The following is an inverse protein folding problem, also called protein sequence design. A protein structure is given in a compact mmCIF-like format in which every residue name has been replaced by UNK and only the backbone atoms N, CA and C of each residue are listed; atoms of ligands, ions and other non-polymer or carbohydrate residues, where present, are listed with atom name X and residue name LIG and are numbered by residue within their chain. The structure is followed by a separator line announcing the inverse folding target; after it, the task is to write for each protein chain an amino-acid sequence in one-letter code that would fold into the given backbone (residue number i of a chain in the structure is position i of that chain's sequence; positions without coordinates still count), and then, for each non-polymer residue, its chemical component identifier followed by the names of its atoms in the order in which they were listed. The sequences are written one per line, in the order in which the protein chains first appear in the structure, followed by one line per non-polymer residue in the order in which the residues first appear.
data_IF_652895033417
#
_entry.id   IF_652895033417
#
_cell.length_a   1.000
_cell.length_b   1.000
_cell.length_c   1.000
_cell.angle_alpha   90.00
_cell.angle_beta   90.00
_cell.angle_gamma   90.00
#
_symmetry.space_group_name_H-M   'P 1'
#
loop_
_entity.id
_entity.type
_entity.pdbx_description
1 polymer ?
#
# COMPACT_ATOMS: atom_id res chain seq x y z
N UNK A 1 -36.87 -1.98 0.24
CA UNK A 1 -36.20 -2.63 -1.21
C UNK A 1 -34.79 -1.73 -1.51
N UNK A 2 -33.68 -2.39 -1.06
CA UNK A 2 -32.27 -2.09 -1.90
C UNK A 2 -32.12 -2.13 -3.44
N UNK A 3 -32.18 -0.93 -4.15
CA UNK A 3 -31.78 -0.98 -5.56
C UNK A 3 -30.13 -1.30 -5.87
N UNK A 4 -29.71 -2.48 -5.97
CA UNK A 4 -28.49 -3.03 -6.09
C UNK A 4 -28.67 -2.27 -8.00
N UNK A 5 -27.50 -1.12 -8.36
CA UNK A 5 -27.72 -0.79 -9.27
C UNK A 5 -27.26 -1.69 -10.39
N UNK A 6 -27.73 -2.92 -11.45
CA UNK A 6 -27.09 -3.37 -12.54
C UNK A 6 -26.08 -3.07 -13.04
N UNK A 7 -24.56 -2.82 -12.55
CA UNK A 7 -23.81 -3.42 -13.30
C UNK A 7 -23.33 -4.15 -14.51
N UNK A 8 -23.88 -4.54 -15.75
CA UNK A 8 -23.59 -5.65 -16.39
C UNK A 8 -22.70 -6.39 -16.42
N UNK A 9 -22.59 -7.64 -14.99
CA UNK A 9 -21.21 -8.12 -14.66
C UNK A 9 -21.42 -9.11 -15.71
N UNK A 10 -20.47 -8.59 -16.36
CA UNK A 10 -19.89 -10.09 -17.48
C UNK A 10 -18.66 -10.48 -17.31
N UNK A 11 -18.80 -12.28 -17.22
CA UNK A 11 -17.80 -12.70 -17.04
C UNK A 11 -16.85 -12.57 -17.73
N UNK A 12 -15.61 -12.06 -17.94
CA UNK A 12 -14.35 -12.13 -18.96
C UNK A 12 -13.44 -13.33 -18.65
N UNK A 13 -13.28 -13.87 -19.81
CA UNK A 13 -12.53 -14.91 -19.47
C UNK A 13 -12.00 -15.34 -20.91
N UNK A 14 -9.87 -15.50 -20.45
CA UNK A 14 -9.36 -15.88 -21.75
C UNK A 14 -8.21 -16.75 -21.65
N UNK A 15 -8.17 -17.71 -22.05
CA UNK A 15 -7.46 -18.97 -22.11
C UNK A 15 -5.72 -18.07 -22.68
N UNK A 16 -4.55 -19.27 -22.43
CA UNK A 16 -3.30 -18.64 -22.08
C UNK A 16 -2.93 -18.72 -24.30
N UNK A 17 -3.47 -19.75 -24.73
CA UNK A 17 -3.11 -19.99 -26.23
C UNK A 17 -3.93 -19.09 -26.68
N UNK A 18 -5.16 -18.56 -26.36
CA UNK A 18 -5.81 -17.43 -27.28
C UNK A 18 -5.50 -16.01 -26.97
N UNK A 19 -4.54 -16.09 -25.98
CA UNK A 19 -4.30 -14.80 -25.43
C UNK A 19 -3.04 -13.54 -26.64
N UNK A 20 -2.79 -12.61 -26.81
CA UNK A 20 -2.01 -12.18 -27.78
C UNK A 20 -0.39 -12.26 -26.95
N UNK A 21 -0.14 -12.85 -27.88
CA UNK A 21 1.20 -13.36 -27.80
C UNK A 21 2.53 -12.66 -28.12
N UNK A 22 3.83 -12.68 -27.33
CA UNK A 22 4.90 -11.46 -27.75
C UNK A 22 6.25 -12.65 -27.35
N UNK A 23 7.17 -13.30 -28.44
CA UNK A 23 8.09 -13.80 -28.09
C UNK A 23 9.29 -12.98 -28.23
N UNK A 24 10.43 -13.31 -27.33
CA UNK A 24 11.52 -12.52 -27.51
C UNK A 24 12.61 -14.02 -27.38
N UNK A 25 13.93 -13.66 -27.59
CA UNK A 25 14.79 -14.69 -27.34
C UNK A 25 14.69 -14.93 -25.83
N UNK A 26 14.54 -16.11 -25.77
CA UNK A 26 14.55 -17.05 -24.33
C UNK A 26 12.82 -16.85 -23.34
N UNK A 27 12.35 -15.46 -23.96
CA UNK A 27 10.87 -15.82 -23.30
C UNK A 27 9.98 -15.05 -24.26
N UNK A 28 8.82 -15.70 -23.60
CA UNK A 28 7.67 -15.36 -24.07
C UNK A 28 6.42 -15.38 -23.40
N UNK A 29 5.68 -14.21 -23.64
CA UNK A 29 4.83 -13.38 -22.60
C UNK A 29 3.19 -13.36 -23.81
N UNK A 30 2.08 -13.70 -23.11
CA UNK A 30 0.80 -13.79 -23.26
C UNK A 30 -0.20 -12.64 -22.38
N UNK A 31 -0.50 -11.93 -23.07
CA UNK A 31 -1.27 -10.83 -21.86
C UNK A 31 -2.63 -11.03 -21.84
N UNK A 32 -2.54 -11.84 -20.63
CA UNK A 32 -3.98 -12.45 -20.12
C UNK A 32 -5.15 -11.61 -19.88
N UNK A 33 -4.96 -9.88 -19.69
CA UNK A 33 -5.75 -9.06 -19.61
C UNK A 33 -4.77 -7.69 -19.69
N UNK A 34 -5.32 -6.49 -20.38
CA UNK A 34 -4.83 -5.67 -20.14
C UNK A 34 -5.96 -4.04 -20.61
N UNK A 35 -5.09 -3.06 -20.51
CA UNK A 35 -5.86 -1.88 -20.38
C UNK A 35 -6.98 -2.13 -21.67
N UNK A 36 -8.09 -1.71 -21.39
CA UNK A 36 -8.78 -1.86 -22.85
C UNK A 36 -10.18 -2.90 -23.52
N UNK A 37 -8.99 -4.18 -22.95
CA UNK A 37 -9.96 -5.70 -22.90
C UNK A 37 -11.71 -5.59 -22.14
N UNK A 38 -11.42 -4.86 -20.75
CA UNK A 38 -12.62 -4.83 -20.09
C UNK A 38 -12.59 -3.36 -20.06
N UNK A 39 -13.90 -2.88 -19.82
CA UNK A 39 -13.53 -1.48 -19.53
C UNK A 39 -13.44 -0.74 -18.21
N UNK A 40 -12.82 0.37 -17.69
CA UNK A 40 -12.37 0.11 -16.49
C UNK A 40 -11.21 -0.63 -15.98
N UNK A 41 -10.42 -0.87 -16.30
CA UNK A 41 -9.96 -2.23 -15.84
C UNK A 41 -8.32 -1.41 -15.83
N UNK A 42 -8.30 -0.94 -14.17
CA UNK A 42 -7.03 -0.69 -13.88
C UNK A 42 -6.05 -1.76 -13.40
N UNK A 43 -6.23 -3.25 -14.06
CA UNK A 43 -5.18 -4.55 -14.08
C UNK A 43 -5.34 -4.83 -15.25
N UNK A 44 -3.71 -5.27 -14.99
CA UNK A 44 -3.12 -5.61 -15.96
C UNK A 44 -2.46 -7.19 -15.47
N UNK A 45 -2.57 -8.18 -16.69
CA UNK A 45 -2.27 -9.53 -16.21
C UNK A 45 -1.44 -10.11 -17.37
N UNK A 46 0.12 -10.38 -17.28
CA UNK A 46 0.64 -11.35 -18.22
C UNK A 46 0.99 -12.73 -17.75
N UNK A 47 1.35 -13.71 -18.61
CA UNK A 47 1.71 -14.69 -18.14
C UNK A 47 3.04 -15.22 -19.08
N UNK A 48 4.06 -15.63 -18.18
CA UNK A 48 5.08 -15.52 -19.07
C UNK A 48 6.38 -16.74 -18.71
N UNK A 49 6.82 -17.04 -19.74
CA UNK A 49 7.63 -18.26 -19.85
C UNK A 49 8.87 -18.06 -20.08
N UNK A 50 10.36 -18.76 -19.24
CA UNK A 50 11.71 -17.79 -19.70
C UNK A 50 11.92 -19.52 -19.87
N UNK A 51 12.81 -19.35 -20.33
CA UNK A 51 13.78 -20.35 -20.97
C UNK A 51 15.27 -20.96 -20.17
N UNK A 52 15.47 -21.85 -20.07
CA UNK A 52 16.78 -22.29 -19.02
C UNK A 52 18.19 -21.33 -19.34
N UNK A 53 18.69 -20.93 -18.63
CA UNK A 53 19.54 -19.45 -18.77
C UNK A 53 19.14 -18.48 -19.33
N UNK A 54 18.09 -18.25 -19.62
CA UNK A 54 17.55 -17.14 -20.12
C UNK A 54 16.80 -15.53 -18.66
N UNK A 55 17.03 -14.61 -19.47
CA UNK A 55 16.05 -13.83 -18.20
C UNK A 55 15.38 -12.56 -18.81
N UNK A 56 14.51 -11.79 -17.65
CA UNK A 56 14.35 -10.63 -18.30
C UNK A 56 14.92 -9.30 -18.61
N UNK A 57 15.17 -8.13 -19.06
CA UNK A 57 15.44 -7.18 -19.11
C UNK A 57 15.29 -6.62 -17.68
N UNK A 58 16.20 -5.54 -16.88
CA UNK A 58 16.25 -5.58 -16.07
C UNK A 58 15.17 -3.95 -16.59
N UNK A 59 14.11 -3.67 -15.94
CA UNK A 59 13.09 -2.47 -16.09
C UNK A 59 12.36 -2.09 -14.71
N UNK A 60 11.55 -1.25 -14.68
CA UNK A 60 10.74 -0.32 -13.83
C UNK A 60 9.76 0.81 -14.19
N UNK A 61 8.39 0.81 -13.63
CA UNK A 61 7.18 1.10 -13.77
C UNK A 61 6.71 1.30 -12.56
N UNK A 62 5.95 2.84 -12.55
CA UNK A 62 5.33 3.29 -11.17
C UNK A 62 4.10 2.40 -10.65
N UNK A 63 3.90 1.46 -11.51
CA UNK A 63 2.68 0.29 -11.23
C UNK A 63 3.34 -1.01 -10.26
N UNK A 64 2.34 -1.07 -9.29
CA UNK A 64 2.24 -2.58 -8.40
C UNK A 64 2.19 -3.37 -9.17
N UNK A 65 3.46 -4.14 -8.99
CA UNK A 65 3.18 -5.49 -9.46
C UNK A 65 3.80 -6.95 -8.91
N UNK A 66 2.69 -7.91 -8.76
CA UNK A 66 3.07 -9.26 -8.46
C UNK A 66 3.54 -10.50 -9.35
N UNK A 67 4.64 -11.47 -9.30
CA UNK A 67 4.95 -12.29 -10.15
C UNK A 67 4.33 -14.10 -9.28
N UNK A 68 3.54 -14.69 -9.87
CA UNK A 68 3.23 -15.69 -8.89
C UNK A 68 3.92 -16.86 -9.89
N UNK A 69 5.02 -17.99 -9.10
CA UNK A 69 5.50 -18.90 -9.86
C UNK A 69 4.28 -19.65 -10.13
N UNK A 70 4.04 -20.47 -11.54
CA UNK A 70 3.47 -21.27 -12.09
C UNK A 70 3.75 -22.67 -12.23
N UNK A 71 5.68 -22.50 -12.70
CA UNK A 71 6.41 -23.64 -12.94
C UNK A 71 7.83 -23.51 -12.81
N UNK A 72 8.83 -24.45 -12.32
CA UNK A 72 9.96 -24.16 -12.11
C UNK A 72 10.79 -23.47 -11.33
N UNK A 73 11.90 -23.04 -11.18
CA UNK A 73 12.45 -22.21 -10.62
C UNK A 73 13.68 -21.57 -11.10
N UNK A 74 13.98 -20.37 -10.29
CA UNK A 74 14.53 -19.14 -10.87
C UNK A 74 14.95 -18.01 -9.47
N UNK A 75 15.51 -16.99 -9.83
CA UNK A 75 15.59 -15.79 -9.11
C UNK A 75 15.14 -14.00 -9.54
N UNK A 76 14.59 -13.88 -8.85
CA UNK A 76 13.93 -12.20 -8.57
C UNK A 76 14.73 -12.02 -8.14
N UNK A 77 15.13 -10.34 -8.57
CA UNK A 77 15.83 -9.63 -8.61
C UNK A 77 14.82 -8.25 -8.48
N UNK A 78 14.93 -7.71 -7.10
CA UNK A 78 14.52 -6.38 -6.82
C UNK A 78 15.15 -5.02 -5.92
N UNK A 79 15.64 -3.54 -6.65
CA UNK A 79 16.25 -3.38 -6.51
C UNK A 79 17.83 -4.01 -6.48
N UNK A 80 18.63 -3.92 -5.47
CA UNK A 80 19.58 -4.75 -4.76
C UNK A 80 19.47 -6.06 -4.04
N UNK A 81 17.75 -6.45 -3.58
CA UNK A 81 17.63 -7.67 -3.45
C UNK A 81 17.58 -8.53 -4.33
N UNK A 82 17.68 -10.31 -4.29
CA UNK A 82 17.28 -11.14 -4.77
C UNK A 82 16.94 -12.19 -4.25
N UNK A 83 15.88 -12.71 -4.38
CA UNK A 83 15.37 -13.89 -4.16
C UNK A 83 15.55 -15.32 -4.69
N UNK A 84 15.48 -16.23 -4.53
CA UNK A 84 15.36 -18.04 -4.93
C UNK A 84 14.11 -18.46 -5.14
N UNK A 85 13.00 -17.98 -5.88
CA UNK A 85 11.73 -18.51 -6.29
C UNK A 85 11.56 -20.33 -6.68
N UNK A 86 10.67 -20.55 -6.31
CA UNK A 86 9.60 -21.79 -7.12
C UNK A 86 8.50 -21.91 -7.12
N UNK A 87 7.90 -22.28 -7.92
CA UNK A 87 6.47 -23.18 -8.13
C UNK A 87 5.40 -22.29 -7.08
N UNK A 88 4.37 -21.70 -6.91
CA UNK A 88 3.97 -21.81 -5.36
C UNK A 88 4.18 -20.09 -5.23
N UNK A 89 5.48 -19.99 -5.18
CA UNK A 89 6.03 -18.52 -4.88
C UNK A 89 5.44 -17.28 -5.15
N UNK A 90 5.02 -16.43 -4.33
CA UNK A 90 4.63 -15.14 -4.50
C UNK A 90 5.75 -14.12 -4.48
N UNK A 91 6.35 -13.11 -5.21
CA UNK A 91 7.37 -12.31 -5.57
C UNK A 91 6.61 -10.99 -5.56
N UNK A 92 6.16 -9.73 -5.15
CA UNK A 92 6.19 -8.38 -5.18
C UNK A 92 7.40 -7.43 -5.36
N UNK A 93 7.07 -6.40 -6.43
CA UNK A 93 7.76 -5.44 -6.82
C UNK A 93 6.91 -4.21 -6.24
N UNK A 94 7.60 -3.21 -6.05
CA UNK A 94 6.89 -1.98 -5.43
C UNK A 94 6.99 -1.07 -6.73
N UNK A 95 6.02 -0.33 -6.48
CA UNK A 95 6.19 0.93 -7.55
C UNK A 95 7.91 1.80 -7.65
N UNK A 96 8.23 1.51 -8.89
CA UNK A 96 9.28 2.26 -9.37
C UNK A 96 10.28 1.39 -8.91
N UNK A 97 10.42 0.05 -8.46
CA UNK A 97 11.68 -0.56 -8.07
C UNK A 97 12.10 -1.26 -9.71
N UNK A 98 13.18 -0.95 -9.62
CA UNK A 98 13.97 -2.16 -11.04
C UNK A 98 14.31 -3.52 -10.38
N UNK A 99 13.40 -4.12 -11.45
CA UNK A 99 13.25 -5.90 -11.17
C UNK A 99 13.31 -6.31 -12.50
N UNK A 100 13.52 -7.85 -12.22
CA UNK A 100 13.80 -8.73 -13.47
C UNK A 100 14.04 -10.39 -12.29
N UNK A 101 13.63 -11.29 -13.45
CA UNK A 101 14.05 -12.33 -13.22
C UNK A 101 14.74 -13.11 -14.00
N UNK A 102 15.41 -13.82 -13.09
CA UNK A 102 16.03 -15.30 -14.47
C UNK A 102 15.74 -16.25 -13.91
N UNK A 103 15.97 -17.50 -15.00
CA UNK A 103 15.49 -18.67 -15.08
C UNK A 103 16.95 -19.57 -14.47
N UNK A 104 17.45 -20.20 -13.14
CA UNK A 104 18.62 -20.31 -12.39
C UNK A 104 18.11 -21.88 -12.88
N UNK A 105 17.34 -22.61 -12.94
CA UNK A 105 17.10 -24.07 -13.01
C UNK A 105 16.97 -24.70 -14.69
N UNK A 106 16.67 -26.14 -14.78
CA UNK A 106 16.92 -26.75 -16.17
C UNK A 106 15.50 -26.85 -16.98
N UNK A 107 14.50 -26.32 -16.28
CA UNK A 107 13.85 -26.35 -17.08
C UNK A 107 12.62 -24.79 -17.33
N UNK A 108 11.49 -24.75 -18.13
CA UNK A 108 10.94 -23.46 -18.25
C UNK A 108 10.55 -23.03 -16.57
N UNK A 109 10.72 -21.98 -16.50
CA UNK A 109 10.07 -21.04 -15.34
C UNK A 109 8.73 -20.15 -15.67
N UNK A 110 8.04 -20.78 -15.47
CA UNK A 110 6.74 -19.95 -16.04
C UNK A 110 6.58 -18.74 -14.69
N UNK A 111 5.62 -17.89 -15.09
CA UNK A 111 5.25 -17.10 -13.87
C UNK A 111 3.35 -16.35 -14.16
N UNK A 112 2.82 -15.95 -13.86
CA UNK A 112 1.83 -15.19 -14.18
C UNK A 112 2.20 -13.34 -13.06
N UNK A 113 2.58 -12.38 -13.57
CA UNK A 113 2.90 -11.18 -13.82
C UNK A 113 1.07 -10.97 -13.42
N UNK A 114 1.01 -9.66 -12.40
CA UNK A 114 -0.16 -9.03 -12.44
C UNK A 114 0.11 -7.45 -11.90
N UNK A 115 -0.44 -6.85 -12.09
CA UNK A 115 -0.04 -5.19 -12.03
C UNK A 115 -1.29 -4.30 -12.03
N UNK A 116 -1.01 -3.06 -11.00
CA UNK A 116 -2.00 -2.31 -11.18
C UNK A 116 -1.43 -0.97 -10.60
N UNK A 117 -1.89 0.24 -10.96
CA UNK A 117 -2.99 0.77 -12.42
C UNK A 117 -2.36 0.16 -13.69
N UNK A 118 -3.38 -0.61 -14.49
CA UNK A 118 -2.97 -0.99 -15.68
C UNK A 118 -1.88 -0.12 -16.62
N UNK A 119 -0.66 -0.66 -17.31
CA UNK A 119 -0.44 -0.21 -18.18
C UNK A 119 0.13 -0.55 -19.40
N UNK A 120 -0.02 0.33 -20.54
CA UNK A 120 0.41 -0.39 -21.65
C UNK A 120 1.79 -1.29 -22.39
N UNK A 121 1.58 -2.52 -21.56
CA UNK A 121 2.51 -3.27 -22.11
C UNK A 121 3.48 -2.97 -23.47
N UNK A 122 2.86 -2.85 -24.65
CA UNK A 122 3.29 -2.42 -25.83
C UNK A 122 4.63 -1.23 -25.70
N UNK A 123 3.80 -0.49 -25.05
CA UNK A 123 4.87 0.90 -25.02
C UNK A 123 6.18 1.36 -24.15
N UNK A 124 6.21 0.11 -23.20
CA UNK A 124 7.43 0.28 -22.23
C UNK A 124 8.10 -0.57 -22.72
N UNK A 125 7.89 -1.57 -23.74
CA UNK A 125 8.79 -2.46 -24.31
C UNK A 125 9.73 -2.44 -25.29
N UNK A 126 9.30 -1.54 -25.82
CA UNK A 126 9.76 -1.13 -27.40
C UNK A 126 10.91 0.39 -26.78
N UNK A 127 10.81 0.83 -25.62
CA UNK A 127 12.10 2.19 -25.06
C UNK A 127 12.97 1.24 -24.52
N UNK A 128 12.92 -0.13 -24.57
CA UNK A 128 14.20 -0.76 -24.20
C UNK A 128 15.70 -0.99 -24.85
N UNK A 129 15.83 -0.05 -26.20
CA UNK A 129 16.98 0.06 -26.77
C UNK A 129 17.78 1.21 -26.50
N UNK A 130 17.95 2.01 -25.61
CA UNK A 130 18.51 3.17 -25.53
C UNK A 130 18.31 3.47 -23.47
N UNK A 131 19.24 3.27 -23.54
CA UNK A 131 20.10 4.66 -22.55
C UNK A 131 21.26 4.22 -21.85
N UNK A 132 21.98 4.79 -22.03
CA UNK A 132 23.60 4.41 -21.66
C UNK A 132 23.69 4.71 -19.53
N UNK A 133 24.70 4.54 -19.15
CA UNK A 133 25.36 4.63 -18.03
C UNK A 133 25.91 6.24 -17.78
N UNK A 134 24.94 7.04 -17.24
CA UNK A 134 25.46 8.13 -16.91
C UNK A 134 24.94 8.25 -15.48
N UNK A 135 26.22 8.91 -14.74
CA UNK A 135 25.63 9.38 -13.23
C UNK A 135 24.67 10.30 -13.05
N UNK A 136 23.75 10.58 -11.27
CA UNK A 136 23.09 11.38 -11.00
C UNK A 136 22.16 11.97 -11.60
N UNK A 137 20.66 12.04 -11.68
CA UNK A 137 20.26 13.02 -11.00
C UNK A 137 19.25 12.04 -9.70
N UNK A 138 19.44 13.11 -8.48
CA UNK A 138 18.37 12.25 -7.42
C UNK A 138 17.52 13.49 -7.81
N UNK A 139 16.53 13.11 -8.68
CA UNK A 139 14.93 13.58 -8.30
C UNK A 139 14.84 13.76 -6.64
N UNK A 140 14.66 15.20 -6.53
CA UNK A 140 14.82 15.20 -5.21
C UNK A 140 13.11 15.52 -5.22
N UNK A 141 12.56 14.64 -4.53
CA UNK A 141 11.18 13.65 -4.37
C UNK A 141 9.96 15.18 -4.26
N UNK A 142 9.01 15.49 -5.13
CA UNK A 142 8.16 16.88 -4.64
C UNK A 142 7.91 16.70 -3.11
N UNK A 143 7.86 18.14 -2.27
CA UNK A 143 7.14 17.79 -1.28
C UNK A 143 5.52 16.68 -0.87
N UNK A 144 5.17 16.60 -2.11
CA UNK A 144 3.96 16.37 -2.05
C UNK A 144 4.20 14.79 -2.27
N UNK A 145 4.81 14.17 -3.05
CA UNK A 145 4.92 12.54 -3.06
C UNK A 145 5.58 12.22 -1.40
N UNK A 146 6.12 12.75 -0.60
CA UNK A 146 6.58 12.41 0.82
C UNK A 146 5.52 12.55 1.93
N UNK A 147 4.87 13.57 1.76
CA UNK A 147 3.92 13.77 2.24
C UNK A 147 2.43 12.69 2.32
N UNK A 148 2.24 12.63 0.94
CA UNK A 148 1.30 10.90 0.78
C UNK A 148 2.28 10.05 1.36
N UNK A 149 3.21 9.40 1.24
CA UNK A 149 3.50 8.52 2.07
C UNK A 149 3.64 8.58 3.70
N UNK A 150 4.15 9.69 4.07
CA UNK A 150 4.12 10.19 5.42
C UNK A 150 2.42 9.61 6.14
N UNK A 151 1.55 10.22 5.67
CA UNK A 151 -0.34 10.21 5.52
C UNK A 151 -0.22 8.64 5.71
N UNK A 152 -0.14 7.93 4.44
CA UNK A 152 -0.20 6.40 4.42
C UNK A 152 0.49 5.62 5.30
N UNK A 153 1.71 5.89 5.48
CA UNK A 153 2.19 5.41 6.87
C UNK A 153 1.69 5.68 8.40
N UNK A 154 1.36 6.60 8.16
CA UNK A 154 0.01 7.18 9.12
C UNK A 154 -1.16 6.16 9.60
N UNK A 155 -1.68 6.57 8.99
CA UNK A 155 -3.33 5.76 8.78
C UNK A 155 -3.22 3.90 9.25
N UNK A 156 -2.57 3.61 7.93
CA UNK A 156 -2.44 2.44 7.65
C UNK A 156 -1.60 1.24 8.54
N UNK A 157 -0.17 1.68 8.67
CA UNK A 157 0.82 1.30 9.42
C UNK A 157 0.49 1.90 10.90
N UNK A 158 0.87 2.34 11.10
CA UNK A 158 0.67 2.70 12.50
C UNK A 158 -0.23 2.98 13.55
N UNK A 159 -1.43 3.38 13.40
CA UNK A 159 -2.57 3.44 13.74
C UNK A 159 -2.99 2.06 14.09
N UNK A 160 -2.87 1.22 12.89
CA UNK A 160 -3.34 -0.36 13.02
C UNK A 160 -2.14 -1.05 14.07
N UNK A 161 -0.55 -1.19 13.91
CA UNK A 161 0.11 -1.69 14.64
C UNK A 161 -0.50 -1.39 16.54
N UNK A 162 -0.82 0.10 16.51
CA UNK A 162 -0.98 0.29 17.92
C UNK A 162 -2.53 -0.54 18.25
N UNK A 163 -3.55 -0.62 17.43
CA UNK A 163 -4.84 -1.04 17.48
C UNK A 163 -4.55 -3.00 17.53
N UNK A 164 -4.06 -3.07 16.95
CA UNK A 164 -3.72 -4.75 17.48
C UNK A 164 -2.42 -5.01 18.84
N UNK A 165 -1.47 -4.32 19.34
CA UNK A 165 -0.94 -4.38 20.37
C UNK A 165 -2.21 -4.06 21.55
N UNK A 166 -2.84 -3.20 21.39
CA UNK A 166 -3.87 -2.84 22.33
C UNK A 166 -4.94 -3.81 22.55
N UNK A 167 -5.25 -4.53 22.06
CA UNK A 167 -5.90 -5.25 21.66
C UNK A 167 -5.59 -6.62 22.23
N UNK A 168 -4.62 -7.28 21.68
CA UNK A 168 -3.53 -8.56 21.88
C UNK A 168 -3.57 -8.19 24.03
N UNK A 169 -3.56 -7.30 24.29
CA UNK A 169 -3.44 -6.96 25.96
C UNK A 169 -4.89 -7.07 26.39
N UNK A 170 -6.17 -7.28 25.80
CA UNK A 170 -7.73 -7.19 26.39
C UNK A 170 -7.78 -6.27 27.07
N UNK A 171 -8.83 -6.10 26.94
CA UNK A 171 -9.82 -5.03 27.65
C UNK A 171 -9.68 -4.37 29.50
N UNK A 172 -8.91 -5.70 30.16
CA UNK A 172 -8.65 -5.41 31.44
C UNK A 172 -6.97 -5.02 31.75
N UNK A 173 -6.18 -5.59 30.12
CA UNK A 173 -4.92 -5.22 30.71
C UNK A 173 -4.05 -3.69 29.67
N UNK A 174 -5.10 -3.35 29.05
CA UNK A 174 -5.02 -2.41 27.70
C UNK A 174 -5.05 -1.03 28.62
N UNK A 175 -4.52 -0.22 28.81
CA UNK A 175 -4.64 1.08 29.76
C UNK A 175 -5.50 1.66 29.10
N UNK A 176 -6.29 2.05 29.84
CA UNK A 176 -7.05 3.71 29.49
C UNK A 176 -6.98 4.20 29.14
N UNK A 177 -5.85 4.89 29.32
CA UNK A 177 -5.22 6.28 29.15
C UNK A 177 -4.56 6.19 27.47
N UNK A 178 -3.84 5.22 27.35
CA UNK A 178 -3.91 4.54 25.80
C UNK A 178 -4.82 4.62 25.26
N UNK A 179 -5.76 3.92 25.46
CA UNK A 179 -7.05 3.82 24.89
C UNK A 179 -7.62 5.31 24.12
N UNK A 180 -7.85 5.94 25.36
CA UNK A 180 -8.45 7.69 25.35
C UNK A 180 -7.35 8.72 24.25
N UNK A 181 -6.11 8.34 24.30
CA UNK A 181 -5.32 8.84 23.03
C UNK A 181 -4.93 8.63 22.14
N UNK A 182 -5.26 7.44 21.52
CA UNK A 182 -5.54 6.78 20.58
C UNK A 182 -6.68 7.49 20.20
N UNK A 183 -8.07 7.07 20.86
CA UNK A 183 -9.18 7.66 20.40
C UNK A 183 -9.53 9.26 19.86
N UNK A 184 -8.23 10.30 21.00
CA UNK A 184 -7.95 11.45 20.66
C UNK A 184 -7.64 11.96 18.95
N UNK A 185 -6.70 11.44 18.93
CA UNK A 185 -5.75 10.84 17.81
C UNK A 185 -6.83 10.68 16.17
N UNK A 186 -7.25 9.67 16.60
CA UNK A 186 -8.25 9.40 15.22
C UNK A 186 -9.31 10.48 15.40
N UNK A 187 -10.12 10.72 16.06
CA UNK A 187 -10.92 12.30 16.11
C UNK A 187 -10.39 13.55 15.44
N UNK A 188 -8.45 13.47 16.03
CA UNK A 188 -7.97 14.85 15.47
C UNK A 188 -7.86 14.81 13.62
N UNK A 189 -7.79 13.76 13.55
CA UNK A 189 -7.48 13.28 12.06
C UNK A 189 -8.91 13.28 11.55
N UNK A 190 -10.02 12.77 12.15
CA UNK A 190 -11.33 13.39 11.01
C UNK A 190 -12.06 14.92 11.38
N UNK A 191 -11.26 15.89 12.87
CA UNK A 191 -11.33 17.12 12.47
C UNK A 191 -10.64 17.76 11.49
N UNK A 192 -9.56 17.26 11.57
CA UNK A 192 -9.07 17.81 9.97
C UNK A 192 -9.05 18.11 8.80
N UNK A 193 -9.86 16.74 8.50
CA UNK A 193 -10.10 16.08 7.41
C UNK A 193 -11.76 16.64 6.80
N UNK A 194 -12.48 17.19 8.37
CA UNK A 194 -14.16 17.78 8.17
C UNK A 194 -13.65 19.19 7.67
N UNK A 195 -12.22 19.95 8.45
CA UNK A 195 -11.84 21.46 8.35
C UNK A 195 -11.45 21.58 7.17
N UNK A 196 -10.47 20.75 6.31
CA UNK A 196 -9.94 20.39 5.01
C UNK A 196 -11.48 20.78 4.10
N UNK A 197 -12.61 19.94 4.54
CA UNK A 197 -13.84 20.14 3.45
C UNK A 197 -14.56 21.35 3.78
N UNK A 198 -14.51 21.91 4.91
CA UNK A 198 -15.52 22.73 5.39
C UNK A 198 -16.84 21.94 6.02
N UNK A 199 -16.37 21.03 6.64
CA UNK A 199 -17.83 20.32 7.68
C UNK A 199 -18.30 21.38 8.25
N UNK A 200 -19.39 21.33 8.89
CA UNK A 200 -19.91 22.46 10.21
C UNK A 200 -20.00 21.62 11.10
N UNK A 201 -20.23 20.19 11.40
CA UNK A 201 -20.82 18.62 12.22
C UNK A 201 -18.91 17.93 12.65
N UNK A 202 -18.42 18.42 13.47
CA UNK A 202 -16.85 18.08 13.89
C UNK A 202 -16.94 17.63 15.13
N UNK A 203 -16.30 16.22 15.04
CA UNK A 203 -16.33 15.06 16.55
C UNK A 203 -16.13 15.82 17.43
N UNK A 204 -16.32 15.56 19.10
CA UNK A 204 -16.14 15.97 20.21
C UNK A 204 -14.53 15.04 20.25
N UNK A 205 -13.20 15.97 20.67
CA UNK A 205 -11.77 15.55 20.23
C UNK A 205 -11.47 14.81 21.74
N UNK A 206 -12.49 14.49 22.68
CA UNK A 206 -12.01 14.00 23.92
C UNK A 206 -13.27 13.53 24.20
N UNK A 207 -14.10 12.43 23.81
CA UNK A 207 -15.15 11.19 23.61
C UNK A 207 -14.69 10.24 24.21
N UNK A 208 -15.44 9.82 25.15
CA UNK A 208 -14.96 8.24 25.55
C UNK A 208 -15.16 7.36 24.29
N UNK A 209 -14.59 6.38 24.03
CA UNK A 209 -14.25 5.41 23.16
C UNK A 209 -13.59 4.31 23.52
N UNK A 210 -14.34 3.23 22.95
CA UNK A 210 -14.03 1.97 23.62
C UNK A 210 -12.89 1.50 22.89
N UNK A 211 -12.15 0.26 22.86
CA UNK A 211 -11.30 -0.31 22.09
C UNK A 211 -11.61 -0.83 19.80
N UNK A 212 -12.53 -0.82 20.42
CA UNK A 212 -13.59 -1.47 19.36
C UNK A 212 -14.18 -0.29 18.38
N UNK A 213 -14.63 0.75 18.96
CA UNK A 213 -14.50 1.75 18.79
C UNK A 213 -13.54 2.67 18.03
N UNK A 214 -12.13 3.03 18.64
CA UNK A 214 -11.19 3.03 17.66
C UNK A 214 -10.57 2.23 16.66
N UNK A 215 -11.17 1.10 16.45
CA UNK A 215 -10.84 0.00 15.27
C UNK A 215 -11.79 0.88 14.39
N UNK A 216 -12.96 0.94 14.38
CA UNK A 216 -14.53 0.97 13.94
C UNK A 216 -14.10 2.55 12.83
N UNK A 217 -13.13 3.42 13.68
CA UNK A 217 -12.83 4.74 13.51
C UNK A 217 -11.41 4.81 12.14
N UNK A 218 -10.73 4.41 12.75
CA UNK A 218 -9.38 4.19 12.13
C UNK A 218 -9.55 3.42 10.61
N UNK A 219 -10.39 2.55 10.30
CA UNK A 219 -10.79 2.17 9.21
C UNK A 219 -11.88 3.13 8.40
N UNK A 220 -12.80 4.17 9.16
CA UNK A 220 -13.36 4.91 7.98
C UNK A 220 -12.33 5.84 7.96
N UNK A 221 -11.76 6.30 8.85
CA UNK A 221 -10.90 7.80 8.81
C UNK A 221 -9.87 7.35 7.52
N UNK A 222 -9.32 6.59 7.72
CA UNK A 222 -8.32 6.00 6.63
C UNK A 222 -9.22 5.78 5.59
N UNK A 223 -9.85 5.12 5.40
CA UNK A 223 -10.67 5.37 3.97
C UNK A 223 -11.07 6.71 3.23
N UNK A 224 -11.31 7.66 4.08
CA UNK A 224 -11.71 8.80 4.07
C UNK A 224 -10.60 9.51 3.51
N UNK A 225 -9.63 9.91 4.59
CA UNK A 225 -8.27 10.27 4.05
C UNK A 225 -7.87 9.85 2.64
N UNK A 226 -7.46 8.49 2.74
CA UNK A 226 -6.78 7.99 1.21
C UNK A 226 -7.94 8.35 -0.09
N UNK A 227 -9.45 8.45 0.00
CA UNK A 227 -10.03 9.38 -0.81
C UNK A 227 -9.62 10.30 -1.12
N UNK A 228 -10.07 11.40 -0.30
CA UNK A 228 -8.93 12.70 -0.44
C UNK A 228 -7.93 12.88 -0.71
N UNK A 229 -7.01 12.09 -0.53
CA UNK A 229 -5.74 12.30 -1.46
C UNK A 229 -5.28 11.70 -2.24
N UNK A 230 -6.27 11.00 -2.94
CA UNK A 230 -6.56 10.44 -4.08
C UNK A 230 -6.77 10.98 -4.93
N UNK A 231 -7.77 12.30 -4.84
CA UNK A 231 -8.59 13.02 -5.49
C UNK A 231 -7.55 14.74 -5.62
N UNK A 232 -6.70 14.95 -4.79
CA UNK A 232 -5.54 15.95 -4.74
C UNK A 232 -4.81 15.82 -5.98
N UNK A 233 -4.41 16.93 -7.21
CA UNK A 233 -3.39 17.08 -7.67
C UNK A 233 -1.88 17.34 -6.92
N UNK A 234 -0.62 17.24 -7.32
CA UNK A 234 0.32 17.91 -6.90
C UNK A 234 0.57 19.06 -6.74
N UNK A 235 -0.11 20.51 -7.30
CA UNK A 235 -0.86 21.61 -6.74
C UNK A 235 -1.30 21.81 -5.50
N UNK A 236 -2.20 21.06 -5.60
CA UNK A 236 -3.17 21.43 -4.31
C UNK A 236 -2.71 21.37 -2.84
N UNK A 237 -1.77 20.63 -2.78
CA UNK A 237 -0.88 20.67 -1.24
C UNK A 237 -0.48 22.11 -0.65
N UNK A 238 -0.79 23.47 -1.68
CA UNK A 238 -0.33 24.64 -1.89
C UNK A 238 -1.46 25.83 -1.81
N UNK A 239 -2.89 24.99 -1.96
CA UNK A 239 -3.75 26.05 -1.75
C UNK A 239 -3.60 26.12 -0.01
N UNK A 240 -4.65 27.34 0.15
CA UNK A 240 -5.02 27.83 1.17
C UNK A 240 -6.46 27.22 1.85
N UNK A 241 -6.04 26.66 2.97
CA UNK A 241 -7.89 26.13 3.63
C UNK A 241 -7.70 26.94 4.95
N UNK A 242 -9.30 27.41 5.02
CA UNK A 242 -9.77 29.02 5.96
C UNK A 242 -10.80 27.56 6.55
N UNK A 243 -10.43 27.94 8.49
CA UNK A 243 -10.67 26.77 9.06
C UNK A 243 -11.11 27.74 10.54
N UNK A 244 -12.28 27.04 10.93
CA UNK A 244 -12.32 27.32 12.81
C UNK A 244 -11.58 26.61 13.63
N UNK A 245 -10.79 27.06 14.51
CA UNK A 245 -10.34 26.21 15.84
C UNK A 245 -11.35 25.58 16.06
N UNK A 246 -11.07 25.00 17.53
CA UNK A 246 -11.99 23.94 18.92
C UNK A 246 -12.58 25.46 19.71
N UNK A 247 -12.20 26.43 19.32
CA UNK A 247 -12.28 28.05 20.39
C UNK A 247 -13.16 29.25 19.50
N UNK A 248 -13.52 28.79 18.33
CA UNK A 248 -14.25 29.47 17.64
C UNK A 248 -13.62 30.66 16.67
N UNK A 249 -12.16 30.06 16.74
CA UNK A 249 -11.25 31.67 16.39
C UNK A 249 -11.11 31.09 15.09
N UNK A 250 -10.99 32.15 14.08
CA UNK A 250 -10.85 31.74 12.37
C UNK A 250 -9.39 31.77 12.24
N UNK A 251 -8.78 30.79 11.12
CA UNK A 251 -7.28 30.29 10.39
C UNK A 251 -7.23 30.75 9.40
N UNK A 252 -6.23 30.50 8.91
CA UNK A 252 -5.41 29.72 7.17
C UNK A 252 -4.60 28.75 7.25
N UNK A 253 -4.66 28.66 7.01
CA UNK A 253 -3.24 27.19 6.81
C UNK A 253 -3.21 26.90 5.44
N UNK A 254 -1.89 26.60 5.03
CA UNK A 254 -1.53 25.88 3.35
C UNK A 254 -2.09 23.96 3.91
N UNK A 255 -2.33 23.52 2.82
CA UNK A 255 -2.66 21.87 3.00
C UNK A 255 -1.71 21.19 3.37
N UNK A 256 -0.72 21.67 3.29
CA UNK A 256 0.76 20.89 3.15
C UNK A 256 0.77 21.33 4.75
N UNK A 257 0.78 21.92 5.74
CA UNK A 257 1.21 22.45 6.70
C UNK A 257 0.05 21.65 7.86
N UNK A 258 -1.36 21.71 7.62
CA UNK A 258 -2.65 21.16 7.94
C UNK A 258 -2.06 19.34 7.58
N UNK A 259 -1.93 19.10 6.79
CA UNK A 259 -1.39 16.98 6.54
C UNK A 259 0.38 16.69 7.47
N UNK A 260 0.99 18.34 7.53
CA UNK A 260 2.45 17.77 8.17
C UNK A 260 1.92 17.82 10.05
N UNK A 261 0.96 18.77 9.93
CA UNK A 261 0.64 18.83 11.31
C UNK A 261 -0.13 17.65 11.97
N UNK A 262 -1.10 17.09 10.73
CA UNK A 262 -1.60 15.69 11.21
C UNK A 262 -0.92 14.91 11.66
N UNK A 263 0.09 14.42 10.58
CA UNK A 263 1.99 13.22 10.77
C UNK A 263 2.29 13.59 12.21
N UNK A 264 2.80 14.73 12.66
CA UNK A 264 3.40 15.13 13.48
C UNK A 264 2.65 14.97 15.27
N UNK A 265 1.11 15.43 15.09
CA UNK A 265 0.01 15.25 16.45
C UNK A 265 0.27 13.77 16.44
N UNK A 266 0.29 13.04 15.17
CA UNK A 266 0.26 11.32 15.79
C UNK A 266 1.15 10.66 16.38
N UNK A 267 2.02 11.33 15.53
CA UNK A 267 3.82 10.66 16.31
C UNK A 267 3.89 10.76 17.81
N UNK A 268 3.46 12.49 17.88
CA UNK A 268 3.54 12.67 19.63
C UNK A 268 2.52 11.52 20.43
N UNK A 269 1.27 11.53 20.01
CA UNK A 269 0.54 10.64 21.10
C UNK A 269 0.97 9.01 21.29
N UNK A 270 1.20 8.77 19.61
CA UNK A 270 2.16 7.09 19.72
C UNK A 270 3.19 6.98 20.32
N UNK A 271 3.62 7.92 20.89
CA UNK A 271 5.10 8.01 21.72
C UNK A 271 4.31 7.72 23.15
N UNK A 272 3.04 8.47 23.64
CA UNK A 272 2.91 8.25 24.84
C UNK A 272 2.12 6.99 25.07
N UNK A 273 1.43 6.76 23.89
CA UNK A 273 0.94 5.02 24.10
C UNK A 273 1.63 4.16 24.34
N UNK A 274 2.95 4.44 23.71
CA UNK A 274 3.67 3.25 23.56
C UNK A 274 4.56 2.98 24.72
N UNK A 275 4.72 4.44 25.38
CA UNK A 275 5.58 4.64 26.93
C UNK A 275 4.58 3.80 27.92
N UNK A 276 3.06 3.83 27.70
CA UNK A 276 1.52 3.30 28.81
C UNK A 276 1.94 1.78 28.30
N UNK A 277 2.22 1.46 27.11
CA UNK A 277 1.41 -0.04 26.64
C UNK A 277 3.37 -0.52 27.16
N UNK A 278 4.50 -0.11 27.39
CA UNK A 278 5.30 -0.44 28.13
C UNK A 278 5.29 -0.40 29.66
N UNK A 279 4.48 0.56 30.17
CA UNK A 279 4.22 0.61 31.66
C UNK A 279 3.64 -0.27 31.95
N UNK A 280 2.57 -1.27 31.35
CA UNK A 280 1.68 -1.95 31.64
C UNK A 280 2.22 -3.43 31.37
N UNK A 281 3.85 -3.47 30.72
CA UNK A 281 3.96 -5.04 30.69
C UNK A 281 3.79 -4.92 29.81
N UNK A 282 3.35 -4.53 28.34
CA UNK A 282 3.27 -4.69 26.75
C UNK A 282 4.15 -4.92 26.33
N UNK A 283 4.71 -5.25 25.52
CA UNK A 283 5.48 -4.55 23.92
C UNK A 283 4.81 -3.36 23.02
N UNK A 284 5.54 -2.28 22.93
CA UNK A 284 5.19 -1.29 22.07
C UNK A 284 4.98 -1.58 20.72
N UNK A 285 4.42 -1.29 19.77
CA UNK A 285 4.96 -1.67 18.10
C UNK A 285 6.08 -0.70 17.78
N UNK A 286 6.93 -1.49 16.75
CA UNK A 286 7.58 -0.01 16.27
C UNK A 286 6.64 0.20 14.95
N UNK A 287 7.27 1.66 15.21
CA UNK A 287 5.81 2.80 14.35
C UNK A 287 6.85 4.03 13.53
N UNK A 288 7.97 3.54 13.51
CA UNK A 288 8.86 4.63 12.65
C UNK A 288 9.06 4.31 11.33
N UNK A 289 8.84 5.46 10.82
CA UNK A 289 8.47 5.94 9.48
C UNK A 289 9.90 4.99 8.56
N UNK A 290 11.02 5.15 9.00
CA UNK A 290 12.28 4.68 7.98
C UNK A 290 11.97 3.22 7.93
N UNK A 291 11.52 2.42 9.10
CA UNK A 291 11.46 0.89 9.24
C UNK A 291 10.08 0.60 8.27
N UNK A 292 9.26 0.90 8.34
CA UNK A 292 8.47 1.06 7.30
C UNK A 292 8.18 0.82 5.99
N UNK A 293 9.01 1.97 5.63
CA UNK A 293 9.90 2.54 4.07
C UNK A 293 10.78 1.78 4.00
N UNK A 294 11.21 0.91 4.77
CA UNK A 294 12.62 0.26 4.80
C UNK A 294 11.56 -1.56 5.04
N UNK A 295 10.52 -1.82 4.93
CA UNK A 295 10.26 -3.27 5.27
C UNK A 295 10.13 -3.69 4.16
N UNK A 296 10.39 -4.95 3.75
CA UNK A 296 10.05 -5.99 2.78
C UNK A 296 8.95 -6.45 3.09
N UNK A 297 7.94 -6.32 4.16
CA UNK A 297 6.96 -6.76 4.48
C UNK A 297 5.52 -6.85 3.79
N UNK A 298 5.85 -7.56 2.77
CA UNK A 298 4.24 -8.68 1.90
C UNK A 298 4.45 -9.99 2.47
N UNK A 299 5.43 -10.07 3.65
CA UNK A 299 4.94 -12.21 4.14
C UNK A 299 3.91 -12.18 4.76
N UNK A 300 3.03 -12.47 4.06
CA UNK A 300 2.00 -13.29 5.22
C UNK A 300 2.46 -14.21 6.51
N UNK A 301 1.87 -13.70 7.56
CA UNK A 301 2.17 -14.93 9.06
C UNK A 301 1.97 -15.96 8.08
N UNK A 302 2.89 -16.87 8.26
CA UNK A 302 2.04 -18.47 8.34
C UNK A 302 0.68 -18.43 9.43
N UNK A 303 0.09 -19.31 8.87
CA UNK A 303 -1.17 -19.64 10.07
C UNK A 303 -0.53 -20.73 10.31
N UNK A 304 0.26 -20.98 11.40
CA UNK A 304 -0.01 -22.22 11.71
C UNK A 304 -1.07 -23.05 11.34
N UNK A 305 -0.90 -24.25 11.26
CA UNK A 305 -1.89 -25.51 10.80
C UNK A 305 -1.99 -26.43 12.10
N UNK A 306 -3.04 -25.59 12.56
CA UNK A 306 -3.10 -26.94 13.74
C UNK A 306 -3.80 -28.09 12.93
N UNK A 307 -3.20 -28.92 13.71
CA UNK A 307 -3.35 -30.81 12.45
C UNK A 307 -4.15 -30.64 13.95
N UNK A 308 -5.39 -31.47 12.73
CA UNK A 308 -6.65 -31.88 13.69
C UNK A 308 -6.24 -33.42 13.82
N UNK A 309 -6.44 -34.17 15.41
CA UNK A 309 -6.25 -35.42 15.54
C UNK A 309 -7.22 -36.20 14.85
N UNK A 310 -6.63 -37.26 14.00
CA UNK A 310 -7.31 -38.09 13.93
C UNK A 310 -8.36 -39.13 14.86
N UNK A 311 -10.03 -39.52 14.77
CA UNK A 311 -10.67 -40.50 15.62
C UNK A 311 -11.41 -40.73 14.28
#
# INVERSE_FOLDING_TARGET
MLHFSDSPAFVFTQHKADAPQRTRPGLTSHALLQRGDVEDTELAVTWVDVAPGDAQEPHRHPSEQVYVVTRGEGRIHVNDEAEDVTAGDLARIPPGATHFVENTGPEVLSYVSAATPSFDATAQYDRAGSLSFGASQAEASSPSGSLRAHLRHQFRHADGQILEVLGALGPEAAPERAVRLLAHQLRAQDVWLGRIQGEADLPALWAEDALADCRARAEASHAAWQRFLKDCAPGDFSRTVRYENSTGKQFTSKLREICGHVVNHATHHRAQIAALIREAGGDPPVTDYIFWARSPFRKRCAVDAVVEPRL
#
